data_IF_130853816455
#
_entry.id   IF_130853816455
#
_cell.length_a   1.000
_cell.length_b   1.000
_cell.length_c   1.000
_cell.angle_alpha   90.00
_cell.angle_beta   90.00
_cell.angle_gamma   90.00
#
_symmetry.space_group_name_H-M   'P 1'
#
loop_
_entity.id
_entity.type
_entity.pdbx_description
1 polymer ?
#
# COMPACT_ATOMS: atom_id res chain seq x y z
N UNK A 1 21.03 -16.34 5.10
CA UNK A 1 19.93 -16.45 4.35
C UNK A 1 18.33 -15.93 5.20
N UNK A 2 17.97 -14.73 4.06
CA UNK A 2 17.42 -14.14 4.84
C UNK A 2 15.75 -14.53 4.88
N UNK A 3 15.30 -14.38 6.15
CA UNK A 3 13.97 -15.66 6.63
C UNK A 3 12.80 -14.56 6.01
N UNK A 4 11.92 -15.28 4.71
CA UNK A 4 11.05 -13.99 4.70
C UNK A 4 10.03 -14.50 5.71
N UNK A 5 9.08 -13.28 6.31
CA UNK A 5 7.99 -13.28 7.33
C UNK A 5 6.88 -12.43 6.78
N UNK A 6 5.96 -13.97 6.23
CA UNK A 6 4.65 -13.47 5.32
C UNK A 6 3.74 -13.54 6.70
N UNK A 7 2.81 -12.70 6.79
CA UNK A 7 1.72 -12.81 8.04
C UNK A 7 1.74 -12.71 9.90
N UNK A 8 3.08 -11.90 9.55
CA UNK A 8 3.17 -11.45 11.36
C UNK A 8 2.14 -10.28 11.25
N UNK A 9 0.89 -10.49 12.14
CA UNK A 9 0.09 -9.14 12.13
C UNK A 9 0.99 -7.73 12.86
N UNK A 10 1.78 -8.26 13.59
CA UNK A 10 2.66 -6.83 14.30
C UNK A 10 3.90 -6.62 13.13
N UNK A 11 4.22 -7.12 12.34
CA UNK A 11 5.75 -7.08 11.77
C UNK A 11 5.72 -7.13 9.80
N UNK A 12 4.20 -7.77 9.81
CA UNK A 12 4.22 -7.86 8.08
C UNK A 12 3.92 -6.68 7.23
N UNK A 13 5.21 -6.74 6.18
CA UNK A 13 4.93 -5.72 5.33
C UNK A 13 3.82 -5.48 4.65
N UNK A 14 3.11 -6.27 4.55
CA UNK A 14 1.31 -6.99 4.72
C UNK A 14 0.58 -6.16 5.21
N UNK A 15 0.48 -5.66 6.07
CA UNK A 15 -0.29 -5.54 7.30
C UNK A 15 -0.43 -3.79 7.29
N UNK A 16 0.63 -2.76 6.61
CA UNK A 16 1.08 -1.53 6.68
C UNK A 16 0.14 -0.68 7.33
N UNK A 17 0.53 -1.03 8.69
CA UNK A 17 -0.34 -0.15 9.70
C UNK A 17 0.55 0.68 9.86
N UNK A 18 -0.27 2.01 10.04
CA UNK A 18 0.67 3.52 10.13
C UNK A 18 1.88 3.66 11.26
N UNK A 19 1.62 3.18 11.92
CA UNK A 19 2.81 2.97 13.32
C UNK A 19 3.73 1.70 12.88
N UNK A 20 3.64 0.66 12.08
CA UNK A 20 4.58 -0.33 11.18
C UNK A 20 5.19 0.47 10.38
N UNK A 21 4.60 0.81 9.91
CA UNK A 21 5.53 2.14 8.74
C UNK A 21 6.25 3.23 9.24
N UNK A 22 6.64 3.93 9.87
CA UNK A 22 6.94 4.59 11.05
C UNK A 22 8.03 4.13 12.12
N UNK A 23 7.89 2.71 12.67
CA UNK A 23 8.67 2.43 13.19
C UNK A 23 9.77 1.76 12.59
N UNK A 24 9.10 0.82 11.93
CA UNK A 24 9.63 -0.84 10.94
C UNK A 24 10.53 0.11 10.08
N UNK A 25 10.27 1.12 9.26
CA UNK A 25 10.81 1.43 8.14
C UNK A 25 12.26 1.84 9.33
N UNK A 26 12.35 2.57 10.55
CA UNK A 26 13.51 2.91 10.83
C UNK A 26 14.70 1.50 11.58
N UNK A 27 13.72 0.56 11.90
CA UNK A 27 14.46 -0.59 12.70
C UNK A 27 14.71 -2.07 11.90
N UNK A 28 14.05 -2.35 10.22
CA UNK A 28 13.90 -3.21 10.36
C UNK A 28 14.60 -3.19 8.33
N UNK A 29 15.09 -3.66 8.28
CA UNK A 29 16.37 -3.58 6.82
C UNK A 29 15.22 -4.22 5.92
N UNK A 30 14.75 -5.46 6.31
CA UNK A 30 13.88 -6.34 5.74
C UNK A 30 12.70 -5.08 4.81
N UNK A 31 12.03 -4.40 5.54
CA UNK A 31 11.02 -3.37 5.01
C UNK A 31 11.21 -2.56 3.87
N UNK A 32 12.41 -2.11 3.86
CA UNK A 32 13.45 -1.12 3.09
C UNK A 32 12.96 -1.99 1.53
N UNK A 33 14.13 -3.17 1.52
CA UNK A 33 14.25 -4.10 0.95
C UNK A 33 12.68 -4.58 0.21
N UNK A 34 11.95 -4.58 0.81
CA UNK A 34 10.44 -4.97 0.16
C UNK A 34 9.73 -3.95 -0.58
N UNK A 35 9.75 -2.59 0.23
CA UNK A 35 9.46 -1.32 -0.83
C UNK A 35 10.32 -1.14 -1.50
N UNK A 36 11.53 -1.17 -1.88
CA UNK A 36 12.91 -0.59 -2.89
C UNK A 36 11.99 -2.25 -3.91
N UNK A 37 11.68 -2.99 -3.63
CA UNK A 37 11.48 -4.25 -4.71
C UNK A 37 10.52 -3.75 -5.24
N UNK A 38 8.99 -3.47 -4.65
CA UNK A 38 8.52 -2.77 -5.11
C UNK A 38 8.29 -1.55 -6.06
N UNK A 39 9.20 -0.66 -5.50
CA UNK A 39 9.51 0.38 -6.26
C UNK A 39 9.92 0.53 -7.67
N UNK A 40 11.39 -0.76 -7.76
CA UNK A 40 11.72 -1.37 -9.19
C UNK A 40 11.02 -2.25 -9.74
N UNK A 41 9.85 -2.81 -9.52
CA UNK A 41 8.90 -3.63 -10.27
C UNK A 41 7.94 -2.81 -11.08
N UNK A 42 7.26 -1.90 -10.02
CA UNK A 42 6.39 -1.05 -10.85
C UNK A 42 7.05 -0.01 -11.95
N UNK A 43 7.99 0.51 -11.24
CA UNK A 43 8.77 1.79 -12.20
C UNK A 43 9.21 0.71 -13.43
N UNK A 44 9.33 -0.28 -13.50
CA UNK A 44 10.18 -1.41 -15.21
C UNK A 44 8.29 -1.11 -15.57
N UNK A 45 7.58 -1.86 -15.12
CA UNK A 45 6.23 -2.39 -15.44
C UNK A 45 5.34 -0.85 -16.15
N UNK A 46 4.98 0.32 -15.80
CA UNK A 46 4.88 1.33 -16.11
C UNK A 46 5.54 2.08 -17.42
N UNK A 47 6.79 2.01 -17.72
CA UNK A 47 8.02 2.42 -18.26
C UNK A 47 7.84 1.41 -19.37
N UNK A 48 7.66 0.34 -19.24
CA UNK A 48 7.53 -0.81 -20.57
C UNK A 48 6.30 -0.55 -21.01
N UNK A 49 4.94 -1.06 -20.01
CA UNK A 49 3.72 -1.12 -20.62
C UNK A 49 3.12 0.35 -21.07
N UNK A 50 3.29 1.08 -22.05
CA UNK A 50 2.87 2.83 -22.10
C UNK A 50 1.50 2.78 -21.81
N UNK A 51 0.91 2.41 -20.98
CA UNK A 51 -0.24 3.18 -20.74
C UNK A 51 -0.44 3.43 -19.07
N UNK A 52 -1.62 3.76 -18.15
CA UNK A 52 -1.74 4.30 -17.30
C UNK A 52 -1.62 3.17 -16.02
N UNK A 53 -1.92 2.15 -16.63
CA UNK A 53 -1.67 0.42 -15.19
C UNK A 53 -0.54 0.00 -16.11
N UNK A 54 -0.34 -1.46 -15.20
CA UNK A 54 0.96 -1.61 -14.88
C UNK A 54 0.85 -2.75 -16.26
N UNK A 55 -0.08 -2.96 -16.66
CA UNK A 55 0.38 -3.68 -18.21
C UNK A 55 -0.57 -3.37 -18.91
N UNK A 56 -0.84 -1.59 -19.04
CA UNK A 56 -1.64 -0.24 -19.70
C UNK A 56 -2.79 -0.38 -19.70
N UNK A 57 -3.60 -1.48 -19.51
CA UNK A 57 -5.00 -1.45 -18.97
C UNK A 57 -5.53 -1.91 -17.71
N UNK A 58 -6.47 -1.68 -17.32
CA UNK A 58 -6.89 -2.41 -15.50
C UNK A 58 -6.70 -3.46 -15.69
N UNK A 59 -5.86 -4.70 -15.10
CA UNK A 59 -5.46 -5.78 -14.60
C UNK A 59 -6.14 -6.42 -13.49
N UNK A 60 -5.57 -7.23 -12.77
CA UNK A 60 -5.68 -8.15 -11.41
C UNK A 60 -4.54 -7.89 -11.08
N UNK A 61 -3.15 -7.33 -11.90
CA UNK A 61 -2.11 -6.96 -11.05
C UNK A 61 -2.60 -5.71 -10.24
N UNK A 62 -2.97 -4.92 -10.81
CA UNK A 62 -3.49 -3.20 -10.38
C UNK A 62 -4.27 -3.53 -9.03
N UNK A 63 -5.47 -4.35 -9.32
CA UNK A 63 -6.39 -5.08 -8.11
C UNK A 63 -5.49 -5.33 -6.93
N UNK A 64 -4.40 -6.31 -7.16
CA UNK A 64 -3.58 -6.99 -6.19
C UNK A 64 -2.95 -6.25 -5.63
N UNK A 65 -2.33 -4.74 -6.19
CA UNK A 65 -1.54 -4.07 -5.55
C UNK A 65 -2.42 -2.72 -5.18
N UNK A 66 -4.22 -2.77 -5.42
CA UNK A 66 -4.10 -2.02 -4.48
C UNK A 66 -4.42 -1.45 -3.07
N UNK A 67 -4.51 -2.16 -2.16
CA UNK A 67 -4.20 -2.25 -1.03
C UNK A 67 -2.66 -1.31 -0.54
N UNK A 68 -1.91 -1.90 -1.72
CA UNK A 68 -0.73 -0.95 -1.44
C UNK A 68 -0.68 0.63 -1.69
N UNK A 69 -1.60 0.42 -2.99
CA UNK A 69 -1.15 2.19 -3.31
C UNK A 69 -2.23 2.54 -2.24
N UNK A 70 -3.25 2.22 -1.59
CA UNK A 70 -3.83 3.23 -0.31
C UNK A 70 -3.14 3.52 0.59
N UNK A 71 -2.18 2.69 0.60
CA UNK A 71 -1.37 3.14 1.69
C UNK A 71 -0.17 3.90 1.49
N UNK A 72 0.42 3.78 0.35
CA UNK A 72 1.16 4.72 -0.28
C UNK A 72 0.68 6.35 -0.45
N UNK A 73 -0.35 6.31 -0.70
CA UNK A 73 -0.93 7.40 -0.38
C UNK A 73 -1.58 8.00 1.16
N UNK A 74 -1.73 7.32 2.34
CA UNK A 74 -2.07 7.20 3.47
C UNK A 74 -0.63 8.19 4.29
N UNK A 75 0.00 6.58 4.32
CA UNK A 75 1.44 7.05 4.63
C UNK A 75 2.38 8.15 4.08
N UNK A 76 2.19 8.65 2.89
CA UNK A 76 2.81 9.86 2.26
C UNK A 76 4.33 9.03 2.07
N UNK A 77 4.61 8.12 1.85
CA UNK A 77 5.68 7.22 2.00
C UNK A 77 6.47 7.80 0.36
N UNK A 78 7.62 7.66 0.35
CA UNK A 78 8.29 8.81 -0.80
C UNK A 78 8.61 7.29 -2.05
N UNK A 79 8.00 7.87 -2.99
CA UNK A 79 8.00 6.86 -4.18
C UNK A 79 8.06 7.90 -5.25
N UNK A 80 8.36 6.99 -6.59
CA UNK A 80 8.75 7.74 -7.79
C UNK A 80 7.49 8.04 -8.17
N UNK A 81 7.64 9.51 -8.90
CA UNK A 81 6.29 10.30 -9.56
C UNK A 81 5.03 9.13 -10.04
N UNK A 82 6.27 8.67 -11.29
CA UNK A 82 5.09 7.75 -11.92
C UNK A 82 4.37 6.24 -11.03
N UNK A 83 5.11 5.69 -9.75
CA UNK A 83 4.50 4.95 -9.26
C UNK A 83 3.14 5.57 -8.14
N UNK A 84 3.13 7.04 -7.92
CA UNK A 84 2.47 7.74 -7.03
C UNK A 84 1.36 8.23 -7.98
N UNK A 85 1.34 8.78 -9.18
CA UNK A 85 0.03 9.22 -10.34
C UNK A 85 -0.68 7.64 -10.22
N UNK A 86 -0.19 6.46 -10.75
CA UNK A 86 -0.33 4.97 -11.06
C UNK A 86 -1.64 4.78 -9.77
N UNK A 87 -0.62 5.24 -8.27
CA UNK A 87 -1.78 5.09 -6.97
C UNK A 87 -2.74 5.50 -7.34
N UNK A 88 -2.56 6.91 -7.54
CA UNK A 88 -4.14 8.09 -7.52
C UNK A 88 -4.92 7.64 -8.82
N UNK A 89 -4.49 6.73 -9.89
CA UNK A 89 -5.87 6.30 -10.67
C UNK A 89 -5.75 5.06 -10.24
N UNK A 90 -5.72 3.79 -9.67
CA UNK A 90 -6.29 3.13 -8.64
C UNK A 90 -7.05 3.35 -7.89
N UNK A 91 -6.97 4.77 -7.21
CA UNK A 91 -7.75 5.43 -6.10
C UNK A 91 -8.96 5.96 -6.86
N UNK A 92 -8.78 6.30 -8.00
CA UNK A 92 -9.93 6.85 -8.83
C UNK A 92 -10.72 5.83 -9.34
N UNK A 93 -10.66 4.76 -9.10
CA UNK A 93 -11.49 3.54 -10.25
C UNK A 93 -12.78 3.19 -9.24
N UNK A 94 -14.04 3.45 -10.00
CA UNK A 94 -15.16 3.53 -9.66
C UNK A 94 -15.24 2.40 -8.32
N UNK A 95 -14.71 1.12 -8.30
CA UNK A 95 -15.12 0.20 -7.56
C UNK A 95 -14.68 0.68 -5.91
N UNK A 96 -13.06 1.14 -6.54
CA UNK A 96 -12.12 1.47 -5.02
C UNK A 96 -13.10 2.98 -4.67
N UNK A 97 -13.59 4.08 -5.34
CA UNK A 97 -13.90 4.91 -4.79
C UNK A 97 -14.85 4.87 -3.55
N UNK A 98 -16.34 3.78 -4.28
CA UNK A 98 -17.62 3.05 -3.65
C UNK A 98 -16.95 2.87 -2.10
N UNK A 99 -15.61 1.55 -2.19
CA UNK A 99 -15.02 1.36 -1.30
C UNK A 99 -14.57 2.16 -0.23
N UNK A 100 -13.61 2.95 -1.18
CA UNK A 100 -13.38 4.46 -0.03
C UNK A 100 -14.56 5.24 1.23
N UNK A 101 -15.47 5.44 0.19
CA UNK A 101 -16.99 6.24 0.86
C UNK A 101 -17.65 5.42 1.68
N UNK A 102 -18.09 3.98 1.27
CA UNK A 102 -17.59 2.97 2.22
C UNK A 102 -17.32 2.94 3.86
N UNK A 103 -16.14 2.57 3.48
CA UNK A 103 -15.04 2.96 4.68
C UNK A 103 -15.04 4.00 5.77
N UNK A 104 -15.58 5.41 4.79
CA UNK A 104 -15.35 6.37 5.24
C UNK A 104 -17.11 6.33 6.25
N UNK A 105 -17.72 5.92 5.68
CA UNK A 105 -19.10 5.95 6.14
C UNK A 105 -19.40 4.91 7.27
N UNK A 106 -18.26 3.93 8.32
CA UNK A 106 -18.33 3.06 8.95
C UNK A 106 -17.98 3.56 10.04
N UNK A 107 -19.11 3.72 11.00
CA UNK A 107 -19.07 3.74 12.23
C UNK A 107 -18.50 2.68 13.35
N UNK A 108 -18.21 1.76 13.18
CA UNK A 108 -17.98 0.74 13.93
C UNK A 108 -16.26 0.66 14.25
N UNK A 109 -16.51 1.17 15.81
CA UNK A 109 -15.11 1.47 16.76
C UNK A 109 -14.94 -0.19 17.54
N UNK A 110 -14.05 -0.57 16.52
CA UNK A 110 -13.23 -2.03 17.89
C UNK A 110 -12.33 -2.11 18.24
N UNK A 111 -12.27 -1.34 19.89
CA UNK A 111 -10.99 -0.60 20.67
C UNK A 111 -9.97 -2.07 20.46
N UNK A 112 -10.26 -3.22 20.12
CA UNK A 112 -9.33 -4.69 20.12
C UNK A 112 -8.59 -4.25 18.75
N UNK A 113 -9.14 -3.85 18.12
CA UNK A 113 -7.63 -3.68 16.67
C UNK A 113 -6.90 -2.35 16.49
N UNK A 114 -7.43 -1.63 17.10
CA UNK A 114 -6.85 -0.38 17.48
C UNK A 114 -6.02 -0.18 18.65
N UNK A 115 -4.92 -0.95 18.81
CA UNK A 115 -4.51 -0.91 20.01
C UNK A 115 -3.18 0.64 20.36
N UNK A 116 -3.19 1.27 18.78
CA UNK A 116 -2.32 2.70 19.24
C UNK A 116 -3.28 3.67 19.44
N UNK A 117 -4.83 3.77 18.88
CA UNK A 117 -5.89 4.76 19.55
C UNK A 117 -6.10 5.12 20.77
N UNK A 118 -5.18 6.28 21.42
CA UNK A 118 -5.34 6.48 22.80
C UNK A 118 -6.65 7.40 22.87
N UNK A 119 -7.49 7.80 21.86
CA UNK A 119 -8.85 8.43 22.00
C UNK A 119 -9.60 8.38 20.61
N UNK A 120 -10.53 8.68 20.65
CA UNK A 120 -11.49 9.08 19.55
C UNK A 120 -11.28 10.00 18.59
#
# INVERSE_FOLDING_TARGET
MPILVIGKKNHSSWSMRPWVSMLSMRDQPGVHADVEHHRVLRTGLLGRCAGPMLFGNFSAADAFFAPVCMRLRTYALPVPPAVADHAKRVAALPGMAAWIDGALAEQDFRNFEEPCRLAR
#
